data_IF_999090474169
#
_entry.id   IF_999090474169
#
_cell.length_a   1.000
_cell.length_b   1.000
_cell.length_c   1.000
_cell.angle_alpha   90.00
_cell.angle_beta   90.00
_cell.angle_gamma   90.00
#
_symmetry.space_group_name_H-M   'P 1'
#
loop_
_entity.id
_entity.type
_entity.pdbx_description
1 polymer ?
#
# COMPACT_ATOMS: atom_id res chain seq x y z
N UNK A 1 -14.49 -17.15 -16.78
CA UNK A 1 -15.26 -15.92 -16.04
C UNK A 1 -15.22 -15.97 -14.82
N UNK A 2 -14.92 -16.65 -13.71
CA UNK A 2 -15.20 -16.43 -12.12
C UNK A 2 -13.59 -15.81 -11.70
N UNK A 3 -12.41 -16.79 -12.61
CA UNK A 3 -11.03 -15.81 -11.95
C UNK A 3 -10.55 -15.08 -12.40
N UNK A 4 -11.03 -14.54 -14.03
CA UNK A 4 -11.17 -12.20 -14.30
C UNK A 4 -11.88 -11.74 -13.21
N UNK A 5 -12.87 -11.94 -12.65
CA UNK A 5 -13.99 -11.45 -11.34
C UNK A 5 -12.89 -11.33 -9.61
N UNK A 6 -12.71 -12.43 -9.61
CA UNK A 6 -11.91 -12.65 -8.15
C UNK A 6 -10.11 -12.06 -8.40
N UNK A 7 -9.95 -12.08 -9.40
CA UNK A 7 -8.26 -11.42 -9.42
C UNK A 7 -8.48 -9.65 -9.42
N UNK A 8 -9.79 -9.38 -9.35
CA UNK A 8 -9.78 -7.39 -9.40
C UNK A 8 -9.70 -6.93 -7.82
N UNK A 9 -8.55 -6.17 -8.22
CA UNK A 9 -8.30 -5.43 -6.93
C UNK A 9 -9.32 -5.06 -5.91
N UNK A 10 -9.14 -5.57 -4.95
CA UNK A 10 -10.18 -4.67 -3.78
C UNK A 10 -9.72 -3.56 -2.85
N UNK A 11 -10.50 -2.39 -2.98
CA UNK A 11 -9.37 -1.12 -1.98
C UNK A 11 -9.92 -1.59 -0.65
N UNK A 12 -8.52 -1.67 0.06
CA UNK A 12 -8.17 -2.25 1.57
C UNK A 12 -8.22 -0.46 2.53
N UNK A 13 -7.78 0.64 1.76
CA UNK A 13 -7.81 1.97 2.45
C UNK A 13 -7.24 3.27 1.62
N UNK A 14 -6.95 4.35 1.96
CA UNK A 14 -6.80 5.23 1.27
C UNK A 14 -6.17 6.35 2.47
N UNK A 15 -4.85 6.43 2.04
CA UNK A 15 -4.01 8.23 2.83
C UNK A 15 -3.38 9.16 1.91
N UNK A 16 -3.67 10.40 2.77
CA UNK A 16 -2.84 11.55 1.97
C UNK A 16 -1.42 11.32 2.07
N UNK A 17 -0.45 11.28 1.63
CA UNK A 17 1.05 11.66 1.92
C UNK A 17 0.95 13.09 1.82
N UNK A 18 1.92 13.41 2.92
CA UNK A 18 2.31 14.86 3.79
C UNK A 18 2.03 15.83 2.53
N UNK A 19 1.45 16.67 3.55
CA UNK A 19 0.69 18.17 2.99
C UNK A 19 1.22 18.87 1.53
N UNK A 20 2.85 18.70 1.96
CA UNK A 20 4.20 19.38 1.39
C UNK A 20 3.79 18.71 -0.34
N UNK A 21 3.34 16.95 -0.63
CA UNK A 21 3.60 16.32 -1.68
C UNK A 21 2.54 15.91 -2.75
N UNK A 22 0.87 16.65 -1.94
CA UNK A 22 -0.17 16.31 -3.10
C UNK A 22 -0.32 15.48 -3.37
N UNK A 23 -0.29 14.45 -2.70
CA UNK A 23 -0.27 12.99 -3.01
C UNK A 23 -1.19 12.12 -2.32
N UNK A 24 -1.93 11.43 -2.75
CA UNK A 24 -3.10 10.10 -2.19
C UNK A 24 -1.92 8.55 -2.58
N UNK A 25 -2.28 8.17 -1.69
CA UNK A 25 -2.05 6.68 -1.70
C UNK A 25 -2.64 5.93 -1.30
N UNK A 26 -3.09 5.12 -2.19
CA UNK A 26 -4.20 3.87 -2.51
C UNK A 26 -3.75 2.71 -1.83
N UNK A 27 -4.42 1.69 -0.84
CA UNK A 27 -3.89 0.36 -0.85
C UNK A 27 -5.13 -0.47 -1.78
N UNK A 28 -4.76 -1.96 -1.69
CA UNK A 28 -5.31 -2.85 -2.29
C UNK A 28 -5.00 -4.38 -1.98
N UNK A 29 -6.18 -4.90 -1.94
CA UNK A 29 -5.38 -6.39 -1.99
C UNK A 29 -5.98 -7.02 -3.18
N UNK A 30 -5.26 -7.74 -3.61
CA UNK A 30 -5.77 -8.82 -4.70
C UNK A 30 -5.72 -10.35 -4.14
N UNK A 31 -6.15 -11.17 -4.88
CA UNK A 31 -5.61 -12.57 -4.53
C UNK A 31 -5.60 -13.53 -6.01
N UNK A 32 -4.17 -13.89 -5.41
CA UNK A 32 -3.70 -14.53 -6.59
C UNK A 32 -4.19 -16.07 -6.39
N UNK A 33 -5.22 -16.55 -7.36
CA UNK A 33 -5.88 -17.79 -7.21
C UNK A 33 -4.82 -18.59 -7.60
N UNK A 34 -4.13 -18.46 -8.63
CA UNK A 34 -3.14 -19.72 -8.95
C UNK A 34 -2.59 -20.23 -7.80
N UNK A 35 -1.60 -19.11 -6.85
CA UNK A 35 -0.92 -19.45 -6.00
C UNK A 35 -1.29 -19.66 -4.42
N UNK A 36 -2.51 -19.38 -4.72
CA UNK A 36 -3.42 -19.04 -3.53
C UNK A 36 -2.93 -18.48 -2.33
N UNK A 37 -2.35 -17.32 -2.85
CA UNK A 37 -1.82 -15.82 -1.78
C UNK A 37 -2.55 -14.52 -2.01
N UNK A 38 -3.03 -14.03 -0.94
CA UNK A 38 -3.48 -12.91 -0.64
C UNK A 38 -2.16 -11.54 -0.72
N UNK A 39 -1.99 -11.12 -1.90
CA UNK A 39 -1.38 -9.47 -2.05
C UNK A 39 -1.76 -8.33 -1.95
N UNK A 40 -0.69 -7.35 -1.15
CA UNK A 40 -0.97 -6.16 -1.21
C UNK A 40 -0.56 -5.09 -2.08
N UNK A 41 -1.24 -4.29 -2.41
CA UNK A 41 -0.45 -3.27 -3.61
C UNK A 41 -0.95 -1.87 -3.33
N UNK A 42 0.00 -1.24 -3.52
CA UNK A 42 -0.02 0.26 -3.44
C UNK A 42 -0.19 1.16 -4.62
N UNK A 43 -0.87 2.05 -4.37
CA UNK A 43 -0.96 3.04 -6.02
C UNK A 43 -0.86 3.94 -5.42
N UNK A 44 -0.26 5.05 -6.50
CA UNK A 44 -0.09 6.53 -5.84
C UNK A 44 -0.14 7.59 -6.24
N UNK A 45 -1.39 8.23 -6.61
CA UNK A 45 -1.93 9.31 -7.37
C UNK A 45 -1.49 10.68 -6.78
N UNK A 46 -0.82 11.40 -7.86
CA UNK A 46 -0.11 12.57 -7.64
C UNK A 46 -0.96 13.79 -8.27
N UNK A 47 -1.52 14.99 -7.51
CA UNK A 47 -2.26 15.43 -7.86
C UNK A 47 -1.38 17.05 -7.90
N UNK A 48 -1.84 17.58 -9.29
CA UNK A 48 -1.64 18.89 -9.96
C UNK A 48 -3.02 20.32 -9.26
N UNK A 49 -1.74 20.97 -8.90
CA UNK A 49 -2.83 22.16 -8.48
C UNK A 49 -3.32 22.96 -9.49
N UNK A 50 -3.05 22.67 -11.06
CA UNK A 50 -3.34 23.66 -12.31
C UNK A 50 -3.69 22.03 -13.23
N UNK A 51 -4.19 20.99 -12.93
CA UNK A 51 -4.21 20.13 -14.12
C UNK A 51 -4.18 18.90 -13.83
N UNK A 52 -4.19 17.78 -14.75
CA UNK A 52 -4.74 16.49 -14.36
C UNK A 52 -4.03 15.66 -13.48
N UNK A 53 -4.39 14.95 -12.57
CA UNK A 53 -3.92 14.21 -11.46
C UNK A 53 -2.41 13.02 -11.86
N UNK A 54 -2.00 12.87 -11.99
CA UNK A 54 -0.86 11.50 -12.49
C UNK A 54 -0.78 10.19 -11.75
N UNK A 55 -1.21 9.48 -11.83
CA UNK A 55 -1.54 8.26 -11.58
C UNK A 55 -0.46 7.34 -11.74
N UNK A 56 0.49 7.16 -10.84
CA UNK A 56 1.54 5.71 -11.00
C UNK A 56 0.77 4.50 -10.87
N UNK A 57 2.32 3.14 -11.32
CA UNK A 57 1.73 2.17 -11.42
C UNK A 57 1.72 1.38 -10.00
N UNK A 58 0.77 0.29 -9.67
CA UNK A 58 0.66 -0.56 -8.61
C UNK A 58 1.84 -1.01 -8.27
N UNK A 59 2.19 -0.64 -7.15
CA UNK A 59 3.27 -1.88 -6.75
C UNK A 59 2.80 -2.74 -5.77
N UNK A 60 3.30 -4.12 -5.69
CA UNK A 60 3.31 -4.89 -4.66
C UNK A 60 3.69 -4.80 -3.17
N UNK A 61 3.98 -5.07 -2.16
CA UNK A 61 4.36 -4.32 -1.19
C UNK A 61 4.23 -5.39 0.12
N UNK A 62 5.11 -5.65 0.88
CA UNK A 62 4.86 -6.62 2.07
C UNK A 62 4.83 -6.33 3.27
N UNK A 63 4.08 -5.69 3.51
CA UNK A 63 3.48 -5.23 4.63
C UNK A 63 2.21 -4.78 4.87
N UNK A 64 1.45 -5.15 6.17
CA UNK A 64 0.15 -4.96 6.54
C UNK A 64 -0.20 -3.81 6.46
N UNK A 65 0.24 -2.43 6.84
CA UNK A 65 -0.11 -0.92 6.99
C UNK A 65 1.41 -0.57 7.00
N UNK A 66 1.05 1.07 6.50
CA UNK A 66 2.17 2.28 6.62
C UNK A 66 1.18 3.21 6.95
N UNK A 67 2.24 4.42 7.45
CA UNK A 67 1.41 5.37 7.80
C UNK A 67 2.79 6.44 7.26
N UNK A 68 2.46 7.66 6.91
CA UNK A 68 3.53 8.56 6.85
C UNK A 68 3.62 9.78 7.98
N UNK A 69 4.39 10.14 8.47
CA UNK A 69 4.61 11.31 9.51
C UNK A 69 3.90 12.57 8.84
N UNK A 70 3.46 13.54 9.47
CA UNK A 70 2.62 14.62 8.96
C UNK A 70 3.53 15.95 8.11
N UNK A 71 4.91 15.71 8.48
CA UNK A 71 6.49 16.07 6.85
C UNK A 71 6.79 15.42 6.14
N UNK A 72 6.19 13.89 5.56
CA UNK A 72 6.20 12.84 4.98
C UNK A 72 8.09 12.19 5.02
N UNK A 73 8.28 12.60 6.00
CA UNK A 73 10.35 12.20 5.96
C UNK A 73 10.45 10.92 6.51
N UNK A 74 9.01 10.66 7.15
CA UNK A 74 9.06 9.50 8.46
C UNK A 74 8.27 8.80 7.69
N UNK A 75 8.04 7.56 7.98
CA UNK A 75 7.21 6.15 7.29
C UNK A 75 7.22 4.97 8.48
N UNK A 76 6.42 4.58 8.82
CA UNK A 76 6.09 3.44 9.87
C UNK A 76 6.08 2.38 9.01
N UNK A 77 6.18 1.34 9.20
CA UNK A 77 5.66 0.33 8.60
C UNK A 77 5.09 -0.97 9.22
N UNK A 78 3.86 -1.49 9.34
CA UNK A 78 3.95 -2.51 10.41
C UNK A 78 3.94 -3.92 9.51
N UNK A 79 4.82 -4.94 9.68
CA UNK A 79 5.22 -6.13 8.90
C UNK A 79 4.60 -7.20 10.17
N UNK A 80 4.24 -8.24 9.20
CA UNK A 80 4.16 -9.98 10.02
C UNK A 80 5.12 -10.45 9.61
N UNK A 81 5.84 -11.37 10.37
CA UNK A 81 6.65 -12.50 10.57
C UNK A 81 5.76 -13.67 10.97
N UNK A 82 6.24 -14.94 9.97
CA UNK A 82 5.91 -16.24 10.91
C UNK A 82 7.31 -16.36 11.19
N UNK A 83 6.99 -16.92 12.49
CA UNK A 83 8.05 -17.22 13.25
C UNK A 83 7.61 -18.64 14.32
N UNK A 84 8.46 -19.80 13.56
CA UNK A 84 7.35 -20.88 13.94
C UNK A 84 6.18 -21.17 14.27
N UNK A 85 5.19 -21.46 15.08
CA UNK A 85 3.73 -21.74 15.19
C UNK A 85 3.04 -20.68 15.30
N UNK A 86 3.71 -19.34 15.85
CA UNK A 86 3.02 -18.07 15.70
C UNK A 86 3.07 -16.76 14.85
N UNK A 87 2.50 -15.85 14.67
CA UNK A 87 2.64 -14.82 14.38
C UNK A 87 3.32 -13.37 14.92
N UNK A 88 4.16 -12.88 14.83
CA UNK A 88 4.76 -12.18 15.25
C UNK A 88 4.95 -10.49 13.94
N UNK A 89 4.23 -9.49 15.35
CA UNK A 89 4.39 -8.14 14.08
C UNK A 89 5.49 -7.38 14.75
N UNK A 90 6.21 -6.73 13.64
CA UNK A 90 6.90 -5.39 14.11
C UNK A 90 6.92 -3.91 13.44
N UNK A 91 7.66 -3.46 13.81
CA UNK A 91 7.31 -2.10 13.57
C UNK A 91 8.99 -1.39 12.74
N UNK A 92 8.38 -0.69 11.87
CA UNK A 92 9.89 -0.10 10.98
C UNK A 92 9.45 1.14 11.35
N UNK A 93 10.63 2.31 11.48
CA UNK A 93 10.64 3.74 11.08
C UNK A 93 11.50 3.43 9.62
N UNK A 94 11.21 4.37 8.57
CA UNK A 94 12.05 4.61 7.63
C UNK A 94 11.72 5.83 6.98
N UNK A 95 12.99 6.59 6.50
CA UNK A 95 13.02 7.50 6.02
C UNK A 95 12.00 7.36 4.73
N UNK A 96 11.34 8.41 4.34
CA UNK A 96 10.42 8.34 3.83
C UNK A 96 10.89 9.29 2.57
N UNK A 97 11.45 9.26 1.22
CA UNK A 97 12.72 9.76 0.38
C UNK A 97 11.46 10.45 -1.05
#
# INVERSE_FOLDING_TARGET
>A
MYTNLAEIPVPTGAQFLAPEFNSIQLSFSVRDHERNVKKSLVKQIVLSNSGPATVLPAQEVNYVAARYSLSGRNRVVLREAKEGSGTKYFVELLEGR
#
